data_IF_626249010403
#
_entry.id   IF_626249010403
#
_cell.length_a   1.000
_cell.length_b   1.000
_cell.length_c   1.000
_cell.angle_alpha   90.00
_cell.angle_beta   90.00
_cell.angle_gamma   90.00
#
_symmetry.space_group_name_H-M   'P 1'
#
loop_
_entity.id
_entity.type
_entity.pdbx_description
1 polymer ?
#
# COMPACT_ATOMS: atom_id res chain seq x y z
N UNK A 1 44.05 -59.07 5.85
CA UNK A 1 43.43 -57.82 6.27
C UNK A 1 43.35 -57.03 5.26
N UNK A 2 41.89 -56.38 5.25
CA UNK A 2 41.62 -55.85 4.47
C UNK A 2 41.66 -54.17 4.84
N UNK A 3 41.99 -53.44 3.98
CA UNK A 3 42.29 -51.97 4.37
C UNK A 3 41.24 -51.20 3.56
N UNK A 4 40.02 -50.89 4.52
CA UNK A 4 38.86 -49.62 4.18
C UNK A 4 39.63 -48.31 3.34
N UNK A 5 39.52 -47.66 2.44
CA UNK A 5 40.19 -46.16 2.57
C UNK A 5 38.71 -45.85 2.63
N UNK A 6 38.94 -44.90 3.26
CA UNK A 6 37.16 -43.77 3.82
C UNK A 6 37.95 -42.87 2.99
N UNK A 7 37.85 -42.38 1.63
CA UNK A 7 37.65 -41.12 1.37
C UNK A 7 36.56 -40.05 1.97
N UNK A 8 37.11 -39.28 2.91
CA UNK A 8 35.64 -38.13 3.07
C UNK A 8 36.13 -37.16 2.15
N UNK A 9 35.20 -37.26 1.13
CA UNK A 9 35.00 -36.14 0.19
C UNK A 9 34.00 -34.75 1.03
N UNK A 10 35.22 -33.99 1.42
CA UNK A 10 35.07 -32.35 1.87
C UNK A 10 34.10 -31.48 1.01
N UNK A 11 32.53 -32.05 1.17
CA UNK A 11 32.35 -31.05 0.22
C UNK A 11 32.36 -29.58 0.88
N UNK A 12 33.39 -28.13 0.43
CA UNK A 12 33.45 -26.71 0.77
C UNK A 12 31.88 -26.41 -0.04
N UNK A 13 30.78 -26.77 0.61
CA UNK A 13 29.50 -25.50 -0.02
C UNK A 13 30.07 -24.25 0.27
N UNK A 14 31.18 -23.67 -0.74
CA UNK A 14 30.74 -22.15 -1.28
C UNK A 14 28.99 -21.63 -0.61
N UNK A 15 28.70 -21.40 0.74
CA UNK A 15 27.78 -20.61 0.88
C UNK A 15 28.86 -18.95 0.47
N UNK A 16 28.31 -18.62 -0.16
CA UNK A 16 28.71 -17.09 -0.65
C UNK A 16 27.47 -16.24 0.27
N UNK A 17 27.86 -16.30 1.31
CA UNK A 17 27.19 -15.70 2.53
C UNK A 17 27.06 -14.03 1.69
N UNK A 18 26.08 -13.85 1.30
CA UNK A 18 25.24 -12.96 0.81
C UNK A 18 24.77 -11.86 2.18
N UNK A 19 25.68 -11.26 2.55
CA UNK A 19 25.31 -10.42 3.58
C UNK A 19 24.34 -9.12 3.20
N UNK A 20 23.42 -9.68 3.62
CA UNK A 20 21.79 -8.87 3.87
C UNK A 20 22.40 -7.37 4.92
N UNK A 21 22.11 -6.65 3.69
CA UNK A 21 23.32 -5.16 5.12
C UNK A 21 21.57 -4.82 5.16
N UNK A 22 21.57 -4.85 6.60
CA UNK A 22 20.05 -5.00 7.48
C UNK A 22 20.16 -3.02 7.28
N UNK A 23 19.02 -2.87 7.06
CA UNK A 23 18.43 -1.21 7.21
C UNK A 23 18.39 -1.07 8.49
N UNK A 24 19.35 0.06 8.33
CA UNK A 24 19.44 1.19 9.49
C UNK A 24 17.93 2.10 9.72
N UNK A 25 17.16 2.00 10.41
CA UNK A 25 16.11 2.31 10.90
C UNK A 25 16.71 3.96 11.83
N UNK A 26 16.21 4.97 10.96
CA UNK A 26 16.78 6.12 11.83
C UNK A 26 15.26 7.31 12.22
N UNK A 27 15.50 7.70 13.61
CA UNK A 27 14.45 8.98 13.91
C UNK A 27 14.19 9.81 12.92
N UNK A 28 13.73 10.31 12.70
CA UNK A 28 13.43 11.79 11.52
C UNK A 28 12.29 13.07 12.64
N UNK A 29 12.57 13.96 12.37
CA UNK A 29 11.41 14.78 12.36
C UNK A 29 9.98 14.39 12.80
N UNK A 30 9.73 14.78 13.99
CA UNK A 30 8.31 14.22 14.71
C UNK A 30 6.93 14.93 14.15
N UNK A 31 6.23 14.55 13.28
CA UNK A 31 4.91 15.21 12.86
C UNK A 31 4.41 15.93 13.57
N UNK A 32 4.37 17.19 13.27
CA UNK A 32 3.31 18.26 14.46
C UNK A 32 1.93 18.04 14.49
N UNK A 33 1.48 16.98 13.97
CA UNK A 33 0.03 16.41 14.31
C UNK A 33 -0.13 14.80 14.03
N UNK A 34 -0.18 14.21 15.30
CA UNK A 34 -0.69 13.02 15.46
C UNK A 34 -2.07 12.17 14.55
N UNK A 35 -1.81 11.28 13.87
CA UNK A 35 -2.55 10.88 12.39
C UNK A 35 -2.72 9.15 12.73
N UNK A 36 -3.59 8.75 12.63
CA UNK A 36 -4.24 7.50 11.92
C UNK A 36 -5.06 7.95 10.88
N UNK A 37 -4.87 6.19 9.97
CA UNK A 37 -5.37 5.93 8.83
C UNK A 37 -5.67 7.44 7.96
N UNK A 38 -4.23 8.26 7.63
CA UNK A 38 -4.09 9.10 7.08
C UNK A 38 -3.64 8.22 5.40
N UNK A 39 -3.38 9.23 4.45
CA UNK A 39 -2.88 8.42 3.48
C UNK A 39 -1.58 9.26 3.02
N UNK A 40 -0.65 8.44 2.42
CA UNK A 40 0.55 8.48 1.75
C UNK A 40 1.05 9.10 0.66
N UNK A 41 1.43 9.83 0.21
CA UNK A 41 2.03 9.89 -1.58
C UNK A 41 3.54 10.39 -1.75
N UNK A 42 4.21 10.18 -2.36
CA UNK A 42 5.86 10.74 -2.58
C UNK A 42 5.82 11.88 -3.74
N UNK A 43 6.36 12.73 -3.95
CA UNK A 43 6.22 13.49 -4.86
C UNK A 43 8.11 14.25 -4.94
N UNK A 44 8.77 14.36 -5.75
CA UNK A 44 10.50 14.87 -5.45
C UNK A 44 10.87 14.32 -3.76
N UNK A 45 11.06 15.11 -3.68
CA UNK A 45 12.08 15.07 -2.02
C UNK A 45 10.46 15.27 -0.79
N UNK A 46 9.73 15.12 -1.35
CA UNK A 46 8.52 15.40 -0.45
C UNK A 46 7.65 14.10 -0.17
N UNK A 47 7.17 13.75 1.02
CA UNK A 47 6.82 12.38 1.65
C UNK A 47 4.93 13.70 2.14
N UNK A 48 4.27 13.12 1.73
CA UNK A 48 2.86 13.76 1.44
C UNK A 48 1.87 12.86 2.18
N UNK A 49 1.48 13.45 3.63
CA UNK A 49 0.03 12.75 4.29
C UNK A 49 -1.03 13.89 3.85
N UNK A 50 -1.98 13.43 4.06
CA UNK A 50 -3.51 13.67 3.57
C UNK A 50 -4.32 13.06 4.66
N UNK A 51 -5.14 13.84 5.10
CA UNK A 51 -6.11 13.62 6.33
C UNK A 51 -5.71 12.41 7.50
N UNK A 52 -6.84 11.55 8.06
CA UNK A 52 -6.64 10.47 8.68
C UNK A 52 -7.65 11.02 10.33
N UNK A 53 -7.14 10.25 11.04
CA UNK A 53 -7.81 10.59 12.55
C UNK A 53 -7.27 10.84 13.34
N UNK A 54 -7.50 11.49 13.78
CA UNK A 54 -6.88 12.08 15.66
C UNK A 54 -6.80 10.85 16.78
N UNK A 55 -6.41 11.33 17.98
CA UNK A 55 -6.42 10.51 19.08
C UNK A 55 -8.24 10.28 19.87
N UNK A 56 -8.88 11.36 19.03
CA UNK A 56 -9.96 12.07 19.73
C UNK A 56 -11.69 11.20 18.30
N UNK A 57 -10.77 10.63 17.41
CA UNK A 57 -11.93 10.22 16.39
C UNK A 57 -12.12 11.33 15.72
N UNK A 58 -11.70 12.10 15.34
CA UNK A 58 -11.69 13.14 14.39
C UNK A 58 -11.24 13.28 13.15
N UNK A 59 -11.84 13.32 12.14
CA UNK A 59 -10.84 13.44 10.75
C UNK A 59 -10.58 14.71 10.45
N UNK A 60 -9.28 15.08 10.10
CA UNK A 60 -8.46 15.60 9.64
C UNK A 60 -8.89 15.84 7.50
N UNK A 61 -8.67 16.82 7.12
CA UNK A 61 -8.14 17.27 5.88
C UNK A 61 -6.96 18.22 5.24
N UNK A 62 -6.14 17.99 6.34
CA UNK A 62 -4.99 19.00 6.20
C UNK A 62 -4.01 18.08 5.34
N UNK A 63 -3.05 19.00 4.65
CA UNK A 63 -2.23 18.25 3.57
C UNK A 63 -0.98 18.82 3.89
N UNK A 64 0.18 17.64 4.90
CA UNK A 64 1.06 17.96 5.27
C UNK A 64 2.19 17.10 3.99
N UNK A 65 3.55 18.41 4.26
CA UNK A 65 5.00 17.71 3.36
C UNK A 65 5.87 17.42 4.49
N UNK A 66 6.32 16.24 4.32
CA UNK A 66 7.50 16.23 4.58
C UNK A 66 8.86 16.01 3.50
N UNK A 67 9.73 17.00 3.83
CA UNK A 67 10.96 17.23 3.07
C UNK A 67 12.22 16.10 3.22
N UNK A 68 12.75 15.48 2.78
CA UNK A 68 13.49 14.04 3.21
C UNK A 68 14.63 14.78 3.63
N UNK A 69 15.24 15.69 2.52
CA UNK A 69 16.12 16.48 2.55
C UNK A 69 16.22 17.32 3.39
N UNK A 70 15.80 17.88 4.11
CA UNK A 70 15.60 18.96 5.49
C UNK A 70 15.26 18.45 6.54
N UNK A 71 14.70 17.47 6.77
CA UNK A 71 14.44 16.71 7.95
C UNK A 71 13.22 17.72 8.66
N UNK A 72 12.14 18.35 7.95
CA UNK A 72 10.98 19.00 7.99
C UNK A 72 9.89 18.87 7.70
N UNK A 73 9.07 18.93 8.73
CA UNK A 73 7.36 19.06 8.19
C UNK A 73 6.80 20.81 7.79
N UNK A 74 5.75 20.50 7.31
CA UNK A 74 5.37 22.03 6.97
C UNK A 74 4.04 21.37 6.28
N UNK A 75 2.84 22.59 6.75
CA UNK A 75 1.33 22.23 6.08
C UNK A 75 1.68 22.95 4.90
N UNK A 76 0.52 22.37 3.53
CA UNK A 76 0.86 22.55 2.56
C UNK A 76 -0.25 23.55 2.24
N UNK A 77 -0.10 25.18 1.92
CA UNK A 77 -1.13 26.12 2.19
C UNK A 77 -1.35 26.45 0.89
N UNK A 78 -2.81 25.47 1.27
CA UNK A 78 -3.90 25.15 -0.08
C UNK A 78 -5.41 24.81 0.24
N UNK A 79 -5.91 25.60 -0.43
CA UNK A 79 -7.43 25.56 -0.21
C UNK A 79 -7.78 23.89 -0.60
N UNK A 80 -7.81 23.10 0.31
CA UNK A 80 -8.54 21.78 0.36
C UNK A 80 -9.62 21.69 -0.15
N UNK A 81 -10.63 20.99 -1.39
CA UNK A 81 -12.05 20.81 -1.16
C UNK A 81 -12.85 19.31 -0.55
N UNK A 82 -11.46 18.87 -0.14
CA UNK A 82 -12.09 17.24 -0.08
C UNK A 82 -12.50 17.45 1.70
N UNK A 83 -13.96 16.80 1.87
CA UNK A 83 -14.10 16.82 3.14
C UNK A 83 -13.08 15.82 4.14
N UNK A 84 -12.93 16.25 5.33
CA UNK A 84 -12.15 15.58 6.44
C UNK A 84 -12.12 14.28 5.90
N UNK A 85 -11.55 12.80 6.11
CA UNK A 85 -11.62 11.89 5.93
C UNK A 85 -10.80 10.96 6.49
N UNK A 86 -11.16 9.57 6.96
CA UNK A 86 -9.87 8.79 7.14
C UNK A 86 -10.06 7.56 6.23
N UNK A 87 -8.98 7.09 5.82
CA UNK A 87 -8.56 5.71 5.08
C UNK A 87 -8.81 6.37 3.71
N UNK A 88 -9.20 7.51 3.04
CA UNK A 88 -8.38 7.78 2.02
C UNK A 88 -7.41 6.99 1.31
N UNK A 89 -7.51 6.87 -0.46
CA UNK A 89 -6.60 6.40 -1.31
C UNK A 89 -6.31 7.63 -2.40
N UNK A 90 -4.66 7.41 -2.36
CA UNK A 90 -4.30 7.83 -3.38
C UNK A 90 -3.08 7.18 -4.12
N UNK A 91 -2.64 7.61 -5.20
CA UNK A 91 -1.43 7.51 -6.21
C UNK A 91 -1.20 8.88 -6.80
N UNK A 92 0.32 9.04 -7.43
CA UNK A 92 0.81 9.90 -8.39
C UNK A 92 1.39 9.75 -9.22
N UNK A 93 1.02 10.54 -10.64
CA UNK A 93 1.34 10.22 -11.57
C UNK A 93 2.28 11.32 -12.45
N UNK A 94 3.15 11.68 -12.67
CA UNK A 94 4.19 12.97 -12.77
C UNK A 94 4.01 13.74 -11.86
N UNK A 95 3.55 15.23 -12.19
CA UNK A 95 3.22 15.77 -11.30
C UNK A 95 1.81 16.05 -10.41
N UNK A 96 1.11 15.18 -10.36
CA UNK A 96 -0.48 14.99 -9.76
C UNK A 96 -0.39 14.13 -8.91
N UNK A 97 -0.68 14.12 -8.15
CA UNK A 97 -1.69 13.08 -6.74
C UNK A 97 -3.07 12.99 -7.13
N UNK A 98 -3.49 12.02 -7.28
CA UNK A 98 -4.94 11.39 -6.99
C UNK A 98 -5.81 10.64 -5.94
N UNK A 99 -6.29 11.33 -5.28
CA UNK A 99 -6.85 11.30 -4.09
C UNK A 99 -8.21 11.16 -3.70
N UNK A 100 -8.68 10.21 -3.30
CA UNK A 100 -10.26 10.34 -3.04
C UNK A 100 -10.48 8.90 -1.95
N UNK A 101 -11.60 8.68 -1.98
CA UNK A 101 -12.50 7.13 -1.29
C UNK A 101 -12.40 7.90 0.16
N UNK A 102 -12.40 6.55 0.76
CA UNK A 102 -12.27 6.34 2.45
C UNK A 102 -13.77 6.94 3.53
N UNK A 103 -13.50 7.64 4.42
CA UNK A 103 -14.63 7.90 5.40
C UNK A 103 -14.89 9.36 5.82
N UNK A 104 -15.66 9.95 6.03
CA UNK A 104 -16.24 10.87 7.24
C UNK A 104 -16.85 10.75 8.21
N UNK A 105 -17.07 9.55 8.67
CA UNK A 105 -18.14 9.26 9.66
C UNK A 105 -16.57 9.40 11.19
N UNK A 106 -17.38 9.50 12.12
CA UNK A 106 -16.65 8.76 13.73
C UNK A 106 -16.45 7.08 13.61
N UNK A 107 -17.92 6.66 12.85
CA UNK A 107 -17.82 4.87 12.87
C UNK A 107 -18.01 4.69 11.20
N UNK A 108 -16.65 3.35 10.70
CA UNK A 108 -17.40 3.42 9.77
C UNK A 108 -18.61 2.62 9.19
N UNK A 109 -19.17 3.52 8.93
CA UNK A 109 -20.64 2.70 8.08
C UNK A 109 -20.68 3.55 6.82
N UNK A 110 -21.37 2.29 5.66
CA UNK A 110 -21.56 2.76 4.05
C UNK A 110 -21.98 4.58 4.15
N UNK A 111 -23.01 4.63 4.69
CA UNK A 111 -23.67 5.94 4.70
C UNK A 111 -22.27 7.02 4.99
N UNK A 112 -21.30 6.78 5.47
CA UNK A 112 -19.87 7.68 5.37
C UNK A 112 -18.75 7.43 4.63
N UNK A 113 -19.21 6.62 3.53
CA UNK A 113 -18.10 6.25 2.74
C UNK A 113 -18.04 7.41 1.90
N UNK A 114 -17.32 7.84 1.13
CA UNK A 114 -17.20 8.91 0.21
C UNK A 114 -16.38 8.32 -1.01
N UNK A 115 -16.94 8.83 -2.13
CA UNK A 115 -16.56 8.71 -3.61
C UNK A 115 -15.84 9.43 -4.56
N UNK A 116 -15.59 10.55 -4.00
CA UNK A 116 -15.94 12.33 -4.67
C UNK A 116 -14.10 11.87 -4.78
N UNK A 117 -13.67 12.52 -6.10
CA UNK A 117 -11.84 11.96 -6.74
C UNK A 117 -11.12 13.12 -6.89
N UNK A 118 -10.32 13.15 -6.62
CA UNK A 118 -9.35 14.62 -7.30
C UNK A 118 -8.05 14.67 -7.51
N UNK A 119 -7.71 15.86 -8.26
CA UNK A 119 -6.74 15.42 -8.68
C UNK A 119 -5.90 17.36 -7.55
N UNK A 120 -4.39 16.77 -7.22
CA UNK A 120 -3.46 17.61 -7.04
C UNK A 120 -2.46 17.83 -7.47
N UNK A 121 -2.49 19.01 -8.30
CA UNK A 121 -1.30 19.39 -9.36
C UNK A 121 0.04 19.69 -8.30
N UNK A 122 1.10 19.22 -7.83
CA UNK A 122 1.91 19.99 -7.47
C UNK A 122 3.04 21.62 -7.83
N UNK A 123 2.43 21.32 -9.05
CA UNK A 123 3.76 22.49 -9.76
C UNK A 123 2.48 24.43 -9.79
N UNK A 124 1.48 23.56 -9.61
CA UNK A 124 0.20 24.98 -10.23
C UNK A 124 -0.64 24.96 -8.37
N UNK A 125 -0.57 23.93 -7.81
CA UNK A 125 -1.04 23.73 -6.16
C UNK A 125 -2.49 23.68 -6.22
N UNK A 126 -2.58 23.68 -7.13
CA UNK A 126 -4.44 23.61 -8.13
C UNK A 126 -5.10 21.89 -7.37
N UNK A 127 -6.45 21.77 -7.28
CA UNK A 127 -7.21 20.76 -7.04
C UNK A 127 -8.22 21.06 -8.27
N UNK A 128 -8.35 20.01 -8.69
CA UNK A 128 -9.43 19.65 -10.04
C UNK A 128 -10.33 18.23 -9.27
N UNK A 129 -11.76 18.58 -9.45
CA UNK A 129 -12.61 17.44 -9.15
C UNK A 129 -12.58 16.70 -10.50
N UNK A 130 -12.56 14.97 -10.38
CA UNK A 130 -13.03 14.22 -10.93
C UNK A 130 -14.02 13.45 -10.87
N UNK A 131 -14.36 12.60 -12.02
CA UNK A 131 -15.28 11.73 -11.67
C UNK A 131 -15.27 11.23 -10.43
N UNK A 132 -16.42 10.94 -10.07
CA UNK A 132 -16.68 9.78 -8.73
C UNK A 132 -16.44 8.28 -9.20
N UNK A 133 -16.00 7.70 -7.85
CA UNK A 133 -15.83 5.91 -8.18
C UNK A 133 -17.27 5.61 -8.27
N UNK A 134 -17.69 4.57 -9.06
CA UNK A 134 -18.58 4.59 -9.58
C UNK A 134 -19.40 3.51 -8.74
N UNK A 135 -18.71 2.49 -7.99
CA UNK A 135 -19.07 1.55 -6.85
C UNK A 135 -19.69 2.41 -5.59
N UNK A 136 -20.51 1.54 -5.22
CA UNK A 136 -21.41 2.00 -4.05
C UNK A 136 -20.42 1.53 -2.55
N UNK A 137 -19.63 2.52 -2.63
CA UNK A 137 -19.16 3.29 -1.05
C UNK A 137 -18.10 2.09 -1.17
N UNK A 138 -17.02 1.56 -1.34
CA UNK A 138 -16.04 0.69 -1.05
C UNK A 138 -14.57 1.49 0.21
N UNK A 139 -14.37 0.94 1.20
CA UNK A 139 -13.39 1.97 2.10
C UNK A 139 -12.30 1.23 2.06
N UNK A 140 -10.93 0.83 2.38
CA UNK A 140 -9.98 0.79 2.40
C UNK A 140 -9.19 0.40 0.96
N UNK A 141 -9.42 0.72 0.11
CA UNK A 141 -9.28 -0.12 -1.09
C UNK A 141 -7.56 0.60 -1.41
N UNK A 142 -7.25 -0.20 -2.09
CA UNK A 142 -6.08 0.06 -2.88
C UNK A 142 -5.97 1.16 -3.84
N UNK A 143 -5.02 2.40 -4.36
CA UNK A 143 -5.06 2.65 -5.60
C UNK A 143 -3.39 2.37 -6.23
N UNK A 144 -3.10 1.84 -6.94
CA UNK A 144 -2.15 2.17 -7.63
C UNK A 144 -2.42 2.83 -9.18
N UNK A 145 -0.65 3.31 -9.71
CA UNK A 145 -1.44 3.93 -11.12
C UNK A 145 -0.35 3.26 -12.29
N UNK A 146 -0.68 3.31 -13.45
CA UNK A 146 0.35 3.27 -14.50
C UNK A 146 0.37 4.31 -14.81
N UNK A 147 1.48 4.37 -15.90
CA UNK A 147 1.50 5.90 -16.90
C UNK A 147 0.43 6.37 -17.31
N UNK A 148 -0.48 5.06 -18.15
CA UNK A 148 -2.07 5.76 -18.88
C UNK A 148 -3.15 5.92 -17.75
N UNK A 149 -3.13 5.09 -16.69
CA UNK A 149 -4.75 4.27 -16.16
C UNK A 149 -4.64 4.40 -14.66
N UNK A 150 -5.10 5.07 -13.44
CA UNK A 150 -5.29 4.34 -12.10
C UNK A 150 -6.34 3.03 -12.13
N UNK A 151 -5.89 2.57 -11.09
CA UNK A 151 -6.25 1.38 -10.39
C UNK A 151 -6.80 1.40 -9.40
N UNK A 152 -8.20 1.16 -8.99
CA UNK A 152 -8.68 1.19 -7.61
C UNK A 152 -9.13 -0.37 -7.36
N UNK A 153 -8.90 -1.14 -6.53
CA UNK A 153 -8.96 -2.32 -6.31
C UNK A 153 -9.10 -2.61 -4.88
N UNK A 154 -9.87 -3.80 -4.28
CA UNK A 154 -10.17 -4.56 -2.93
C UNK A 154 -11.07 -3.23 -2.34
N UNK A 155 -11.21 -3.68 -1.28
CA UNK A 155 -11.71 -2.70 0.09
C UNK A 155 -12.73 -3.49 0.76
N UNK A 156 -14.12 -2.90 1.42
CA UNK A 156 -14.90 -3.68 2.05
C UNK A 156 -16.09 -2.59 1.55
N UNK A 157 -17.57 -3.28 1.12
CA UNK A 157 -18.70 -2.75 1.15
C UNK A 157 -19.85 -4.05 1.86
N UNK A 158 -19.81 -4.14 3.68
CA UNK A 158 -21.03 -5.38 3.98
C UNK A 158 -20.29 -6.23 3.56
N UNK A 159 -19.30 -6.47 2.03
CA UNK A 159 -18.37 -7.62 1.49
C UNK A 159 -17.09 -7.44 1.35
N UNK A 160 -16.27 -8.35 1.62
CA UNK A 160 -14.81 -8.08 0.57
C UNK A 160 -14.90 -8.04 -0.40
N UNK A 161 -14.05 -7.22 -1.01
CA UNK A 161 -14.02 -7.14 -2.66
C UNK A 161 -12.74 -7.29 -2.97
N UNK A 162 -12.38 -8.07 -4.16
CA UNK A 162 -11.66 -7.99 -5.27
C UNK A 162 -11.43 -7.29 -6.43
N UNK A 163 -12.92 -6.82 -6.84
CA UNK A 163 -13.12 -5.90 -8.16
C UNK A 163 -12.05 -4.66 -8.23
N UNK A 164 -11.71 -4.72 -9.60
CA UNK A 164 -10.86 -3.49 -9.96
C UNK A 164 -11.64 -2.73 -11.20
N UNK A 165 -11.41 -1.24 -10.72
CA UNK A 165 -12.09 -0.39 -11.62
C UNK A 165 -10.55 0.30 -12.41
N UNK A 166 -10.57 0.79 -13.49
CA UNK A 166 -9.69 1.77 -14.11
C UNK A 166 -10.22 3.16 -14.33
N UNK A 167 -9.57 4.23 -14.23
CA UNK A 167 -9.69 5.26 -14.52
C UNK A 167 -9.04 5.46 -15.70
N UNK A 168 -9.57 6.04 -16.73
CA UNK A 168 -9.13 6.32 -17.61
C UNK A 168 -9.06 8.44 -17.67
N UNK A 169 -7.42 8.90 -17.18
CA UNK A 169 -7.18 9.94 -16.81
C UNK A 169 -7.78 10.81 -18.09
N UNK A 170 -7.62 10.56 -19.66
CA UNK A 170 -7.88 11.56 -20.29
C UNK A 170 -9.45 11.89 -21.25
N UNK A 171 -10.29 10.63 -20.63
CA UNK A 171 -11.64 10.37 -20.29
C UNK A 171 -12.58 11.10 -19.41
N UNK A 172 -11.91 11.34 -17.73
CA UNK A 172 -12.78 11.41 -16.84
C UNK A 172 -13.47 10.67 -16.17
N UNK A 173 -13.10 9.33 -16.78
CA UNK A 173 -14.26 8.27 -16.58
C UNK A 173 -13.59 6.70 -15.69
N UNK A 174 -14.17 6.27 -15.32
CA UNK A 174 -14.20 4.99 -14.36
C UNK A 174 -14.97 4.34 -15.45
N UNK A 175 -14.25 2.79 -15.05
CA UNK A 175 -14.41 1.30 -16.08
C UNK A 175 -14.33 0.15 -14.97
N UNK A 176 -15.87 -0.31 -14.81
CA UNK A 176 -15.07 -1.88 -13.79
C UNK A 176 -14.82 -2.73 -14.78
N UNK A 177 -14.00 -3.49 -14.59
CA UNK A 177 -13.14 -4.30 -15.32
C UNK A 177 -13.93 -5.73 -15.12
N UNK A 178 -14.18 -6.53 -16.01
CA UNK A 178 -14.71 -8.14 -16.36
C UNK A 178 -12.82 -8.94 -15.61
N UNK A 179 -12.83 -8.74 -14.69
CA UNK A 179 -11.46 -9.37 -14.40
C UNK A 179 -11.74 -10.92 -13.54
N UNK A 180 -10.92 -12.06 -14.17
CA UNK A 180 -10.51 -13.83 -14.25
C UNK A 180 -10.56 -13.39 -12.60
N UNK A 181 -10.77 -14.03 -12.11
CA UNK A 181 -10.57 -13.88 -10.04
C UNK A 181 -9.96 -15.67 -10.32
N UNK A 182 -8.39 -15.43 -9.59
CA UNK A 182 -8.26 -16.71 -9.22
C UNK A 182 -8.36 -17.11 -7.67
N UNK A 183 -8.75 -18.25 -7.50
CA UNK A 183 -9.05 -18.49 -6.46
C UNK A 183 -8.07 -18.34 -5.22
N UNK A 184 -6.79 -18.87 -5.59
CA UNK A 184 -5.66 -18.42 -5.06
C UNK A 184 -5.32 -16.94 -4.46
N UNK A 185 -6.37 -15.67 -4.62
CA UNK A 185 -6.35 -14.35 -4.50
C UNK A 185 -7.31 -14.13 -3.81
N UNK A 186 -7.28 -13.91 -2.71
CA UNK A 186 -8.58 -13.78 -1.86
C UNK A 186 -9.33 -12.37 -1.81
N UNK A 187 -10.37 -12.11 -1.71
CA UNK A 187 -10.86 -10.66 -1.24
C UNK A 187 -10.54 -10.31 -0.18
N UNK A 188 -10.29 -9.09 0.19
CA UNK A 188 -9.31 -8.43 1.31
C UNK A 188 -10.25 -6.90 1.15
N UNK A 189 -9.54 -6.44 2.46
CA UNK A 189 -9.55 -4.89 2.50
C UNK A 189 -8.41 -4.47 3.38
N UNK A 190 -7.98 -3.06 3.39
CA UNK A 190 -6.80 -2.81 3.84
C UNK A 190 -5.55 -3.14 3.39
N UNK A 191 -5.32 -3.76 2.12
CA UNK A 191 -3.89 -4.35 1.45
C UNK A 191 -3.13 -3.30 1.43
N UNK A 192 -2.07 -3.52 1.27
CA UNK A 192 -1.07 -2.61 0.47
C UNK A 192 -1.12 -2.42 -0.76
N UNK A 193 -0.26 -1.64 -1.85
CA UNK A 193 -0.01 -1.92 -3.43
C UNK A 193 1.33 -0.86 -3.32
N UNK A 194 1.67 -1.18 -4.39
CA UNK A 194 3.34 -0.80 -4.82
C UNK A 194 3.53 -1.19 -6.36
N UNK A 195 4.41 0.27 -7.19
CA UNK A 195 4.59 -0.08 -8.44
C UNK A 195 6.15 -0.23 -8.11
N UNK A 196 6.95 -1.10 -8.83
CA UNK A 196 8.42 -1.49 -8.88
C UNK A 196 8.85 -1.78 -10.06
N UNK A 197 10.03 -1.02 -10.92
CA UNK A 197 10.48 -1.94 -11.94
C UNK A 197 8.94 -1.79 -13.37
N UNK A 198 8.12 -1.01 -13.23
CA UNK A 198 6.81 -0.69 -13.67
C UNK A 198 6.01 -2.30 -13.86
N UNK A 199 6.25 -2.56 -12.65
CA UNK A 199 5.11 -3.97 -12.30
C UNK A 199 4.28 -3.45 -11.10
N UNK A 200 3.39 -4.28 -10.78
CA UNK A 200 2.60 -3.40 -10.05
C UNK A 200 1.66 -4.88 -9.03
N UNK A 201 2.21 -4.71 -7.74
CA UNK A 201 2.11 -5.33 -6.31
C UNK A 201 0.79 -4.86 -5.60
N UNK A 202 -0.16 -6.27 -5.24
CA UNK A 202 -0.59 -5.64 -3.87
C UNK A 202 -0.47 -7.34 -3.16
N UNK A 203 -0.71 -6.62 -1.73
CA UNK A 203 -1.18 -8.07 -0.69
C UNK A 203 -1.29 -7.63 0.47
N UNK A 204 -1.41 -8.50 1.19
CA UNK A 204 -1.36 -8.35 2.65
C UNK A 204 -2.58 -8.44 2.80
N UNK A 205 -3.49 -7.31 3.96
CA UNK A 205 -5.27 -7.03 4.49
C UNK A 205 -5.23 -8.61 5.14
N UNK A 206 -7.08 -7.83 5.10
CA UNK A 206 -8.03 -8.64 5.74
C UNK A 206 -8.51 -9.17 5.14
N UNK A 207 -9.53 -10.02 5.86
CA UNK A 207 -10.44 -10.91 5.33
C UNK A 207 -10.85 -11.98 6.47
N UNK A 208 -11.73 -11.89 7.51
CA UNK A 208 -11.93 -12.52 8.14
C UNK A 208 -10.41 -13.34 9.56
N UNK A 209 -9.32 -12.59 8.72
CA UNK A 209 -8.16 -12.80 9.33
C UNK A 209 -6.71 -12.15 8.84
N UNK A 210 -5.83 -11.90 9.13
CA UNK A 210 -4.75 -11.41 8.57
C UNK A 210 -4.21 -12.02 7.68
N UNK A 211 -3.95 -11.36 5.86
CA UNK A 211 -3.60 -12.41 5.11
C UNK A 211 -2.03 -12.44 4.81
N UNK A 212 -1.49 -13.22 4.20
CA UNK A 212 -0.18 -13.63 3.54
C UNK A 212 -0.26 -13.35 2.15
N UNK A 213 -0.71 -12.98 1.37
CA UNK A 213 -0.90 -13.15 0.14
C UNK A 213 -0.55 -11.84 -0.45
N UNK A 214 0.35 -12.28 -1.72
CA UNK A 214 1.61 -10.96 -2.52
C UNK A 214 0.70 -11.53 -3.90
N UNK A 215 0.61 -10.41 -4.65
CA UNK A 215 -0.15 -10.77 -6.27
C UNK A 215 0.50 -9.76 -6.95
N UNK A 216 0.90 -9.95 -8.27
CA UNK A 216 1.13 -8.92 -9.83
C UNK A 216 -0.20 -8.90 -10.43
N UNK A 217 -0.57 -7.36 -10.56
CA UNK A 217 -1.59 -6.91 -11.73
C UNK A 217 -0.96 -7.15 -12.87
N UNK A 218 -1.23 -7.60 -14.14
CA UNK A 218 -0.96 -7.56 -15.27
C UNK A 218 -2.29 -6.35 -15.97
N UNK A 219 -1.86 -5.71 -16.54
CA UNK A 219 -2.91 -4.47 -16.70
C UNK A 219 -3.13 -5.05 -18.52
N UNK A 220 -2.28 -5.57 -19.20
CA UNK A 220 -2.61 -6.23 -20.72
C UNK A 220 -3.63 -7.28 -20.42
N UNK A 221 -3.50 -8.19 -19.58
CA UNK A 221 -4.19 -9.62 -19.38
C UNK A 221 -5.72 -8.90 -18.22
N UNK A 222 -5.31 -8.43 -17.53
CA UNK A 222 -6.24 -7.94 -16.78
C UNK A 222 -6.59 -9.10 -15.99
N UNK A 223 -5.55 -9.39 -15.53
CA UNK A 223 -5.48 -10.34 -14.06
C UNK A 223 -4.36 -10.30 -12.74
N UNK A 224 -5.10 -10.77 -11.90
CA UNK A 224 -3.23 -10.88 -10.96
C UNK A 224 -2.91 -12.55 -11.17
N UNK A 225 -1.76 -12.46 -10.69
CA UNK A 225 -1.11 -13.28 -10.56
C UNK A 225 -0.77 -13.68 -9.26
N UNK A 226 -0.93 -14.64 -8.61
CA UNK A 226 0.00 -15.02 -7.34
C UNK A 226 1.40 -15.12 -7.60
N UNK A 227 1.74 -14.16 -6.41
CA UNK A 227 4.12 -13.90 -6.45
C UNK A 227 3.65 -14.58 -4.83
N UNK A 228 5.46 -14.75 -4.53
CA UNK A 228 5.69 -15.41 -3.40
C UNK A 228 4.99 -14.77 -1.97
N UNK A 229 4.77 -15.34 -0.86
CA UNK A 229 3.95 -15.41 -0.04
C UNK A 229 4.51 -14.21 1.10
N UNK A 230 4.22 -13.04 1.18
CA UNK A 230 5.44 -12.68 2.72
C UNK A 230 5.76 -13.21 3.58
N UNK A 231 6.45 -13.20 4.36
CA UNK A 231 7.33 -13.76 5.63
C UNK A 231 6.55 -13.80 6.74
N UNK A 232 6.49 -14.91 7.66
CA UNK A 232 5.81 -14.84 8.65
C UNK A 232 4.30 -15.04 8.80
N UNK A 233 3.46 -15.16 9.99
CA UNK A 233 2.11 -14.86 9.70
C UNK A 233 1.47 -13.36 8.74
N UNK A 234 0.14 -13.70 8.68
CA UNK A 234 -0.18 -12.60 7.59
C UNK A 234 -0.47 -11.10 8.88
N UNK A 235 -0.74 -10.28 8.25
CA UNK A 235 -0.30 -8.65 7.92
C UNK A 235 -1.79 -7.60 7.39
N UNK A 236 -2.21 -7.17 8.16
CA UNK A 236 -3.04 -6.03 7.53
C UNK A 236 -2.62 -4.81 8.05
N UNK A 237 -3.06 -3.21 7.60
CA UNK A 237 -2.73 -2.16 7.78
C UNK A 237 -1.53 -1.76 7.73
N UNK A 238 -0.30 -2.53 7.14
CA UNK A 238 0.46 -2.64 6.90
C UNK A 238 1.41 -0.93 5.45
N UNK A 239 2.45 -0.67 6.69
CA UNK A 239 2.97 0.56 5.49
C UNK A 239 3.75 -0.31 4.04
N UNK A 240 3.44 0.32 2.81
CA UNK A 240 4.12 -0.23 1.50
C UNK A 240 4.42 0.74 0.68
N UNK A 241 6.25 0.62 0.66
CA UNK A 241 7.07 1.51 -0.69
C UNK A 241 7.81 0.58 -1.39
N UNK A 242 8.30 1.23 -2.21
CA UNK A 242 8.95 0.74 -3.78
C UNK A 242 10.02 1.81 -3.20
N UNK A 243 11.43 1.45 -4.00
CA UNK A 243 12.52 1.66 -4.19
C UNK A 243 12.90 1.14 -6.39
N UNK A 244 13.66 1.98 -6.84
CA UNK A 244 13.67 0.93 -8.21
C UNK A 244 13.73 -0.05 -8.53
N UNK A 245 14.70 -1.27 -7.11
CA UNK A 245 14.88 -2.49 -7.51
C UNK A 245 13.86 -3.79 -6.39
N UNK A 246 13.83 -3.04 -5.52
CA UNK A 246 12.43 -3.36 -4.12
C UNK A 246 11.49 -2.87 -3.92
N UNK A 247 10.76 -3.72 -3.51
CA UNK A 247 9.02 -3.61 -2.74
C UNK A 247 9.60 -3.76 -0.81
N UNK A 248 9.07 -2.58 -0.13
CA UNK A 248 9.57 -2.86 1.34
C UNK A 248 7.79 -2.98 1.54
N UNK A 249 7.95 -3.27 2.74
CA UNK A 249 6.99 -3.70 3.46
C UNK A 249 6.98 -3.88 5.37
N UNK A 250 6.44 -2.76 5.99
CA UNK A 250 6.81 -2.31 7.28
C UNK A 250 5.62 -2.58 7.83
N UNK A 251 5.78 -2.84 9.02
CA UNK A 251 4.40 -2.56 10.37
C UNK A 251 3.69 -3.63 9.98
N UNK A 252 2.57 -2.97 10.69
CA UNK A 252 1.32 -3.51 10.13
C UNK A 252 0.79 -4.50 11.45
N UNK A 253 -0.30 -5.64 11.56
CA UNK A 253 -0.94 -5.89 12.67
C UNK A 253 -1.08 -7.64 12.23
N UNK A 254 -1.29 -8.09 13.20
CA UNK A 254 -1.96 -9.53 13.11
C UNK A 254 -3.10 -9.67 13.61
N UNK A 255 -4.25 -10.04 13.19
CA UNK A 255 -5.35 -11.02 14.03
C UNK A 255 -5.04 -12.54 13.68
N UNK A 256 -4.68 -13.13 15.17
CA UNK A 256 -5.02 -14.09 15.52
C UNK A 256 -6.87 -14.98 15.22
N UNK A 257 -6.43 -15.94 15.87
CA UNK A 257 -8.47 -16.48 15.64
C UNK A 257 -9.04 -15.81 15.95
N UNK A 258 -9.09 -14.93 16.53
CA UNK A 258 -10.27 -13.88 17.60
C UNK A 258 -9.86 -12.26 17.29
N UNK A 259 -10.70 -11.05 17.08
CA UNK A 259 -9.87 -9.81 16.99
C UNK A 259 -9.73 -9.28 18.36
N UNK A 260 -9.17 -10.22 19.83
CA UNK A 260 -8.45 -9.78 20.74
C UNK A 260 -7.51 -10.43 20.78
N UNK A 261 -6.75 -10.97 20.38
CA UNK A 261 -5.79 -11.82 20.26
C UNK A 261 -4.80 -11.11 18.68
N UNK A 262 -3.38 -11.18 19.15
CA UNK A 262 -2.58 -10.05 17.57
C UNK A 262 -1.84 -9.65 18.53
N UNK A 263 -0.92 -9.30 17.25
CA UNK A 263 0.16 -8.07 17.34
C UNK A 263 0.43 -7.21 16.81
N UNK A 264 1.34 -6.74 16.78
CA UNK A 264 2.00 -5.47 15.71
C UNK A 264 3.06 -5.62 15.72
N UNK A 265 3.57 -5.72 14.45
CA UNK A 265 5.08 -6.21 13.83
C UNK A 265 5.70 -4.83 14.23
N UNK A 266 7.19 -4.77 14.31
CA UNK A 266 8.44 -4.04 14.23
C UNK A 266 8.94 -4.34 12.50
N UNK A 267 9.11 -5.65 12.39
CA UNK A 267 9.53 -5.74 11.53
C UNK A 267 9.75 -5.46 9.76
N UNK A 268 10.24 -5.45 8.91
CA UNK A 268 10.56 -4.76 7.84
C UNK A 268 11.27 -5.64 6.85
N UNK A 269 10.34 -6.12 6.02
CA UNK A 269 10.40 -6.97 4.41
C UNK A 269 10.61 -6.27 3.55
N UNK A 270 11.79 -6.85 2.30
CA UNK A 270 11.74 -6.45 1.58
C UNK A 270 11.54 -7.82 0.19
N UNK A 271 10.87 -6.88 -0.90
CA UNK A 271 10.59 -8.40 -1.77
C UNK A 271 11.39 -7.89 -3.14
N UNK A 272 12.28 -8.61 -3.54
CA UNK A 272 12.60 -8.84 -4.90
C UNK A 272 12.09 -9.21 -5.85
N UNK A 273 10.80 -8.64 -7.20
CA UNK A 273 10.32 -9.02 -7.81
C UNK A 273 11.19 -9.73 -9.08
N UNK A 274 12.43 -9.49 -9.37
CA UNK A 274 12.92 -10.39 -10.26
C UNK A 274 13.14 -12.00 -9.81
N UNK A 275 13.74 -11.81 -8.49
CA UNK A 275 13.84 -12.79 -8.01
C UNK A 275 12.52 -13.81 -7.14
N UNK A 276 11.41 -12.97 -6.92
CA UNK A 276 10.08 -13.40 -6.69
C UNK A 276 10.14 -13.88 -5.46
N UNK A 277 11.02 -13.30 -4.60
CA UNK A 277 11.57 -13.65 -3.23
C UNK A 277 11.84 -12.05 -2.03
N UNK A 278 11.13 -12.49 -0.72
CA UNK A 278 11.14 -11.93 0.46
C UNK A 278 12.24 -12.16 1.42
N UNK A 279 12.69 -11.10 2.30
CA UNK A 279 13.50 -11.42 3.16
C UNK A 279 13.70 -10.07 4.02
N UNK A 280 13.78 -10.39 5.30
CA UNK A 280 13.82 -10.05 6.49
C UNK A 280 15.14 -9.02 6.13
N UNK A 281 14.62 -7.08 6.39
CA UNK A 281 15.57 -6.50 6.33
C UNK A 281 15.69 -5.45 7.69
N UNK A 282 14.98 -5.48 8.52
CA UNK A 282 15.26 -4.68 9.57
C UNK A 282 13.62 -5.18 10.73
N UNK A 283 13.89 -4.32 11.48
CA UNK A 283 12.73 -4.04 12.85
C UNK A 283 12.95 -3.09 13.99
#
# INVERSE_FOLDING_TARGET
WIYILLILLLITSCQNDVSIEAIQVVKRATMPQPTAAGVSFVHGDNIYLFGGRDNFGTNHNDLWAYNTTTDTWREVPTHIPLKARASASACVIGDCAYIGLGFDGKVQRESSYLRDFWQYNFKTLQWKRLADFPANTTVKNCLFATEEAIYATYGFNREFTQDVYRYDINKDMWEKLDISVSSSIPRAMDIVGATCQKRYFVGTGFNHGSLRFWAEWLPTEQKFIPRQKILGAGRNAAVCCATDDYVYLAGGRHYGDTLTTGFFYSSIQRYSPEQDQWEYVGS
#
